data_IF_635675068636
#
_entry.id   IF_635675068636
#
_cell.length_a   1.000
_cell.length_b   1.000
_cell.length_c   1.000
_cell.angle_alpha   90.00
_cell.angle_beta   90.00
_cell.angle_gamma   90.00
#
_symmetry.space_group_name_H-M   'P 1'
#
loop_
_entity.id
_entity.type
_entity.pdbx_description
1 polymer ?
#
# COMPACT_ATOMS: atom_id res chain seq x y z
N UNK A 1 21.73 1.98 41.05
CA UNK A 1 22.71 2.16 39.65
C UNK A 1 22.25 1.50 38.63
N UNK A 2 21.93 1.59 37.24
CA UNK A 2 21.54 0.99 36.31
C UNK A 2 22.83 0.41 36.20
N UNK A 3 23.37 -0.89 36.52
CA UNK A 3 24.24 -1.39 35.94
C UNK A 3 23.74 -2.05 34.67
N UNK A 4 24.80 -1.30 33.29
CA UNK A 4 24.63 -1.67 31.99
C UNK A 4 24.81 -3.04 32.19
N UNK A 5 24.47 -3.83 31.86
CA UNK A 5 24.95 -5.41 31.43
C UNK A 5 25.85 -5.52 30.52
N UNK A 6 26.73 -5.71 30.42
CA UNK A 6 27.75 -5.80 29.13
C UNK A 6 27.18 -6.76 28.26
N UNK A 7 27.50 -6.00 27.36
CA UNK A 7 26.67 -7.27 25.69
C UNK A 7 27.72 -7.54 25.65
N UNK A 8 27.19 -8.94 25.50
CA UNK A 8 28.36 -9.93 24.87
C UNK A 8 28.37 -9.76 23.46
N UNK A 9 30.05 -9.91 23.53
CA UNK A 9 30.55 -9.50 22.04
C UNK A 9 29.84 -10.02 20.81
N UNK A 10 30.24 -11.30 21.04
CA UNK A 10 29.55 -12.41 19.68
C UNK A 10 28.01 -11.97 19.23
N UNK A 11 26.67 -11.21 20.31
CA UNK A 11 25.66 -11.02 20.28
C UNK A 11 25.55 -9.26 19.61
N UNK A 12 26.44 -9.00 20.12
CA UNK A 12 26.94 -7.07 19.27
C UNK A 12 27.73 -7.27 17.96
N UNK A 13 28.54 -8.10 17.78
CA UNK A 13 28.93 -8.72 16.12
C UNK A 13 27.91 -8.68 15.23
N UNK A 14 26.64 -9.86 16.25
CA UNK A 14 25.93 -10.48 15.29
C UNK A 14 25.05 -9.30 14.85
N UNK A 15 24.51 -8.34 15.18
CA UNK A 15 23.47 -7.11 15.86
C UNK A 15 24.26 -6.31 14.62
N UNK A 16 25.74 -6.29 14.68
CA UNK A 16 26.15 -4.79 13.64
C UNK A 16 25.65 -5.93 12.32
N UNK A 17 25.68 -7.20 12.32
CA UNK A 17 25.46 -7.67 10.86
C UNK A 17 24.23 -7.24 10.44
N UNK A 18 23.55 -7.72 11.47
CA UNK A 18 21.90 -7.84 10.91
C UNK A 18 21.47 -6.33 10.31
N UNK A 19 21.93 -5.25 11.39
CA UNK A 19 22.02 -3.96 10.73
C UNK A 19 22.58 -2.99 9.77
N UNK A 20 23.75 -3.90 9.31
CA UNK A 20 24.40 -3.48 7.64
C UNK A 20 23.63 -4.23 6.73
N UNK A 21 23.33 -5.65 6.88
CA UNK A 21 22.36 -6.28 5.80
C UNK A 21 21.17 -5.42 5.65
N UNK A 22 20.44 -5.42 6.67
CA UNK A 22 19.17 -4.29 6.64
C UNK A 22 19.30 -3.10 5.81
N UNK A 23 20.28 -2.15 6.38
CA UNK A 23 20.57 -1.15 5.44
C UNK A 23 20.73 -1.59 4.05
N UNK A 24 21.65 -2.22 3.43
CA UNK A 24 22.36 -2.91 2.18
C UNK A 24 20.79 -2.81 1.45
N UNK A 25 19.89 -4.14 2.00
CA UNK A 25 18.41 -4.41 1.42
C UNK A 25 17.39 -3.34 1.01
N UNK A 26 17.02 -2.35 2.49
CA UNK A 26 16.56 -0.91 2.19
C UNK A 26 17.18 -0.23 1.47
N UNK A 27 17.92 -0.02 0.86
CA UNK A 27 18.50 1.13 -0.28
C UNK A 27 18.56 0.01 -1.68
N UNK A 28 18.42 -1.46 -1.85
CA UNK A 28 18.37 -2.24 -2.54
C UNK A 28 16.69 -1.98 -3.35
N UNK A 29 15.92 -2.14 -2.14
CA UNK A 29 14.62 -2.29 -2.19
C UNK A 29 13.90 -0.79 -3.14
N UNK A 30 14.46 0.50 -2.14
CA UNK A 30 14.18 1.79 -2.51
C UNK A 30 14.27 2.05 -4.26
N UNK A 31 15.59 1.50 -4.89
CA UNK A 31 15.76 1.65 -5.89
C UNK A 31 15.28 1.28 -7.04
N UNK A 32 14.81 -0.20 -6.49
CA UNK A 32 13.78 -0.75 -7.39
C UNK A 32 12.56 -0.65 -7.61
N UNK A 33 11.77 -0.18 -6.05
CA UNK A 33 10.64 0.59 -5.98
C UNK A 33 10.33 1.75 -6.66
N UNK A 34 11.50 2.41 -7.11
CA UNK A 34 11.56 3.91 -7.99
C UNK A 34 11.61 3.48 -9.63
N UNK A 35 12.16 2.44 -10.14
CA UNK A 35 12.41 1.94 -11.22
C UNK A 35 10.55 1.54 -11.90
N UNK A 36 10.26 0.43 -10.55
CA UNK A 36 8.89 -0.18 -10.65
C UNK A 36 7.63 1.13 -10.48
N UNK A 37 8.41 1.81 -9.78
CA UNK A 37 6.75 3.50 -10.28
C UNK A 37 7.01 4.04 -11.43
N UNK A 38 8.42 4.19 -12.41
CA UNK A 38 7.96 5.04 -13.21
C UNK A 38 7.72 3.98 -14.61
N UNK A 39 8.51 2.55 -14.60
CA UNK A 39 7.81 1.30 -15.00
C UNK A 39 6.44 1.60 -15.23
N UNK A 40 5.42 1.86 -13.91
CA UNK A 40 4.24 1.48 -14.04
C UNK A 40 3.22 2.54 -14.25
N UNK A 41 3.92 3.99 -14.12
CA UNK A 41 3.76 4.92 -15.05
C UNK A 41 3.24 5.02 -16.48
N UNK A 42 4.22 4.67 -16.79
CA UNK A 42 4.51 4.63 -18.34
C UNK A 42 3.12 3.71 -19.21
N UNK A 43 3.94 2.58 -18.58
CA UNK A 43 2.57 1.61 -18.81
C UNK A 43 0.68 2.08 -18.59
N UNK A 44 0.69 1.97 -17.45
CA UNK A 44 -0.66 2.39 -16.93
C UNK A 44 -1.13 3.90 -17.29
N UNK A 45 -0.14 5.10 -17.01
CA UNK A 45 -0.53 6.22 -17.63
C UNK A 45 -0.77 6.85 -18.78
N UNK A 46 0.24 6.29 -19.37
CA UNK A 46 0.85 6.84 -21.04
C UNK A 46 0.38 5.70 -22.23
N UNK A 47 0.39 4.44 -21.77
CA UNK A 47 0.67 3.35 -22.76
C UNK A 47 -1.26 2.58 -22.85
N UNK A 48 -1.31 2.34 -21.35
CA UNK A 48 -2.81 1.87 -21.57
C UNK A 48 -4.02 2.67 -21.96
N UNK A 49 -4.39 4.18 -21.29
CA UNK A 49 -5.19 4.52 -22.02
C UNK A 49 -5.22 5.04 -23.83
N UNK A 50 -3.97 4.80 -24.45
CA UNK A 50 -3.88 4.82 -25.67
C UNK A 50 -4.07 3.58 -26.44
N UNK A 51 -3.89 2.19 -25.77
CA UNK A 51 -4.03 1.36 -26.37
C UNK A 51 -5.43 0.74 -26.58
N UNK A 52 -6.41 1.37 -25.04
CA UNK A 52 -7.58 1.02 -24.45
C UNK A 52 -8.63 1.75 -25.23
N UNK A 53 -7.90 3.22 -25.65
CA UNK A 53 -8.83 3.93 -26.14
C UNK A 53 -8.77 3.36 -27.95
N UNK A 54 -7.91 3.33 -28.18
CA UNK A 54 -8.18 2.37 -29.41
C UNK A 54 -8.73 1.03 -29.71
N UNK A 55 -8.83 0.55 -28.78
CA UNK A 55 -9.74 -0.82 -28.94
C UNK A 55 -11.02 -0.69 -28.68
N UNK A 56 -11.30 0.14 -28.11
CA UNK A 56 -12.94 0.67 -27.65
C UNK A 56 -13.63 1.18 -29.07
N UNK A 57 -12.81 2.10 -29.76
CA UNK A 57 -12.81 3.19 -30.92
C UNK A 57 -13.19 1.67 -31.99
N UNK A 58 -12.59 0.69 -32.03
CA UNK A 58 -13.10 0.19 -33.57
C UNK A 58 -13.31 -1.04 -32.42
N UNK A 59 -13.74 -1.42 -31.23
CA UNK A 59 -14.91 -2.11 -30.87
C UNK A 59 -13.65 -3.77 -30.50
N UNK A 60 -12.32 -3.49 -30.77
CA UNK A 60 -11.65 -4.45 -30.71
C UNK A 60 -11.48 -5.41 -29.05
N UNK A 61 -12.04 -6.57 -28.89
CA UNK A 61 -12.11 -7.02 -27.24
C UNK A 61 -10.81 -7.69 -26.93
N UNK A 62 -10.16 -8.30 -28.03
CA UNK A 62 -8.77 -8.57 -27.71
C UNK A 62 -7.36 -9.36 -28.97
N UNK A 63 -6.44 -8.87 -28.31
CA UNK A 63 -5.35 -9.08 -29.30
C UNK A 63 -3.77 -10.34 -29.08
N UNK A 64 -4.39 -10.98 -30.05
CA UNK A 64 -2.86 -11.88 -29.92
C UNK A 64 -1.54 -11.30 -30.14
N UNK A 65 -0.73 -11.45 -29.14
CA UNK A 65 0.74 -10.90 -28.94
C UNK A 65 1.87 -12.47 -28.99
N UNK A 66 2.87 -12.38 -29.54
CA UNK A 66 4.11 -13.20 -29.16
C UNK A 66 3.90 -13.35 -27.97
N UNK A 67 3.87 -12.66 -26.92
CA UNK A 67 3.39 -12.67 -25.33
C UNK A 67 2.55 -13.02 -24.88
N UNK A 68 1.57 -13.46 -25.54
CA UNK A 68 -0.17 -13.85 -24.91
C UNK A 68 -0.54 -13.09 -25.63
N UNK A 69 -1.88 -12.62 -24.75
CA UNK A 69 -3.55 -12.87 -25.02
C UNK A 69 -3.82 -11.48 -24.13
N UNK A 70 -3.83 -10.28 -25.17
CA UNK A 70 -4.25 -8.78 -23.91
C UNK A 70 -5.73 -8.77 -24.66
N UNK A 71 -6.31 -8.24 -23.44
CA UNK A 71 -7.85 -8.31 -23.35
C UNK A 71 -8.28 -6.85 -22.91
N UNK A 72 -9.18 -5.87 -23.47
CA UNK A 72 -9.74 -4.80 -23.02
C UNK A 72 -11.24 -5.25 -22.47
N UNK A 73 -11.06 -5.29 -20.80
CA UNK A 73 -11.43 -5.18 -20.28
C UNK A 73 -12.48 -3.96 -19.35
N UNK A 74 -13.67 -4.29 -19.48
CA UNK A 74 -14.63 -2.84 -19.09
C UNK A 74 -15.15 -3.75 -17.10
N UNK A 75 -14.52 -3.00 -16.34
CA UNK A 75 -14.97 -3.33 -15.16
C UNK A 75 -15.73 -2.16 -14.12
N UNK A 76 -16.86 -2.22 -13.86
CA UNK A 76 -17.98 -1.71 -13.02
C UNK A 76 -17.39 -1.98 -11.59
N UNK A 77 -16.67 -0.86 -10.54
CA UNK A 77 -16.45 -1.32 -9.21
C UNK A 77 -17.42 -0.27 -8.61
N UNK A 78 -17.62 -0.92 -7.42
CA UNK A 78 -18.15 0.11 -5.95
C UNK A 78 -17.20 1.20 -5.61
N UNK A 79 -17.95 2.22 -5.77
CA UNK A 79 -16.59 3.25 -5.00
C UNK A 79 -16.58 2.99 -3.60
N UNK A 80 -15.25 2.72 -2.80
CA UNK A 80 -14.50 2.19 -1.65
C UNK A 80 -15.25 2.93 -0.72
N UNK A 81 -15.31 1.89 0.47
CA UNK A 81 -16.24 2.66 2.11
C UNK A 81 -15.14 3.43 2.59
N UNK A 82 -15.25 4.69 2.55
CA UNK A 82 -14.69 5.92 2.78
C UNK A 82 -15.21 6.51 4.21
N UNK A 83 -14.43 7.03 5.49
CA UNK A 83 -15.21 7.42 6.72
C UNK A 83 -16.76 8.62 6.68
N UNK A 84 -16.66 9.05 5.33
CA UNK A 84 -17.82 10.14 4.68
C UNK A 84 -19.37 8.75 4.94
N UNK A 85 -18.44 7.86 3.98
CA UNK A 85 -19.30 6.71 3.43
C UNK A 85 -20.33 5.72 4.43
N UNK A 86 -19.36 5.33 5.03
CA UNK A 86 -19.42 4.72 6.72
C UNK A 86 -20.85 5.71 7.64
N UNK A 87 -20.40 6.86 8.24
CA UNK A 87 -20.95 7.80 8.71
C UNK A 87 -22.92 7.87 7.61
N UNK A 88 -22.69 8.06 6.43
CA UNK A 88 -23.99 8.37 6.04
C UNK A 88 -24.51 7.11 5.96
N UNK A 89 -24.07 6.03 5.49
CA UNK A 89 -24.67 4.50 5.84
C UNK A 89 -25.11 4.44 7.02
N UNK A 90 -24.25 4.45 8.51
CA UNK A 90 -25.15 4.69 9.78
C UNK A 90 -25.93 5.54 10.46
N UNK A 91 -26.04 6.71 9.78
CA UNK A 91 -27.20 7.63 9.96
C UNK A 91 -28.95 7.09 8.82
N UNK A 92 -28.47 6.29 8.01
CA UNK A 92 -29.73 5.77 7.36
C UNK A 92 -30.28 4.60 8.28
N UNK A 93 -29.60 4.18 8.79
CA UNK A 93 -30.49 2.99 10.03
C UNK A 93 -30.27 2.92 11.36
N UNK A 94 -29.98 4.05 11.98
CA UNK A 94 -29.15 4.09 13.31
C UNK A 94 -29.83 5.88 13.75
N UNK A 95 -29.85 6.14 14.67
CA UNK A 95 -30.24 7.65 14.93
C UNK A 95 -28.99 8.46 15.14
N UNK A 96 -28.94 9.70 14.97
CA UNK A 96 -27.58 10.26 14.75
C UNK A 96 -26.64 10.42 16.17
N UNK A 97 -27.04 9.95 17.07
CA UNK A 97 -26.47 9.56 18.69
C UNK A 97 -25.73 8.31 18.37
N UNK A 98 -26.63 7.30 18.09
CA UNK A 98 -26.40 5.59 18.17
C UNK A 98 -25.03 5.79 16.73
N UNK A 99 -25.41 6.86 15.52
CA UNK A 99 -24.37 6.78 14.68
C UNK A 99 -22.80 6.87 14.91
N UNK A 100 -22.96 8.54 16.03
CA UNK A 100 -22.06 9.14 16.26
C UNK A 100 -21.61 8.21 17.34
N UNK A 101 -21.90 7.74 18.21
CA UNK A 101 -21.43 6.53 18.96
C UNK A 101 -20.51 5.20 18.30
N UNK A 102 -21.48 4.53 17.37
CA UNK A 102 -20.87 3.77 16.64
C UNK A 102 -19.33 4.22 15.98
N UNK A 103 -19.38 5.14 15.29
CA UNK A 103 -18.45 6.20 14.53
C UNK A 103 -16.50 6.21 15.49
N UNK A 104 -17.03 6.38 16.99
CA UNK A 104 -16.39 6.61 17.71
C UNK A 104 -15.60 5.32 18.67
N UNK A 105 -16.28 4.14 18.60
CA UNK A 105 -16.18 2.89 18.26
C UNK A 105 -15.19 2.26 17.45
N UNK A 106 -15.71 2.84 16.53
CA UNK A 106 -14.62 2.21 15.03
C UNK A 106 -14.10 3.58 15.04
N UNK A 107 -13.48 3.88 15.19
CA UNK A 107 -12.12 4.98 14.91
C UNK A 107 -11.33 5.21 16.22
N UNK A 108 -12.29 5.27 17.23
CA UNK A 108 -11.28 6.32 18.46
C UNK A 108 -10.95 5.02 18.92
N UNK A 109 -11.75 4.27 19.83
CA UNK A 109 -11.75 2.70 20.85
C UNK A 109 -11.20 1.89 20.32
N UNK A 110 -10.05 1.92 19.18
CA UNK A 110 -9.95 0.88 18.33
C UNK A 110 -8.82 0.59 19.24
N UNK A 111 -8.23 -0.78 19.44
CA UNK A 111 -7.11 -1.67 20.22
C UNK A 111 -6.14 -0.85 19.67
N UNK A 112 -4.81 -0.38 20.28
CA UNK A 112 -3.74 0.19 20.12
C UNK A 112 -2.86 -0.99 19.68
N UNK A 113 -2.32 -1.51 18.88
CA UNK A 113 -1.23 -2.37 18.58
C UNK A 113 0.35 -1.33 18.33
N UNK A 114 1.29 -2.22 19.29
CA UNK A 114 2.61 -1.73 19.17
C UNK A 114 3.18 -2.27 18.75
N UNK A 115 3.87 -2.03 17.83
CA UNK A 115 4.48 -2.63 16.57
C UNK A 115 6.19 -1.87 16.89
N UNK A 116 7.11 -2.85 16.32
CA UNK A 116 8.19 -2.19 16.51
C UNK A 116 9.51 -2.48 14.60
N UNK A 117 9.32 -1.03 14.25
CA UNK A 117 10.28 -0.96 13.00
C UNK A 117 10.73 -0.39 12.50
N UNK A 118 11.77 -0.71 12.07
CA UNK A 118 13.08 0.48 11.45
C UNK A 118 12.65 0.98 10.52
N UNK A 119 13.07 2.80 10.40
CA UNK A 119 12.94 3.87 9.69
C UNK A 119 14.08 4.63 9.45
N UNK A 120 14.28 4.73 8.31
CA UNK A 120 15.24 5.68 7.98
C UNK A 120 14.38 7.45 8.70
N UNK A 121 15.17 8.29 8.81
CA UNK A 121 14.81 9.27 9.68
C UNK A 121 14.58 10.86 8.22
N UNK A 122 13.77 11.16 7.54
CA UNK A 122 13.87 12.45 6.72
C UNK A 122 14.82 13.24 7.24
N UNK A 123 15.89 13.43 5.68
CA UNK A 123 16.67 14.12 6.36
C UNK A 123 15.60 15.56 6.37
#
# INVERSE_FOLDING_TARGET
MNTLEEIPKDQLDHFKTNVKDWLEMDEKIKVLEKEVREMKKIRNKQLEPKITGFMRSYNISDLNTESGKLKCNERNTKAPVNKKTIQESLQKVLSMEQATTAMDEIYLNRQVITKYTLSRPKK
#
